data_IF_275604226470
#
_entry.id   IF_275604226470
#
_cell.length_a   1.000
_cell.length_b   1.000
_cell.length_c   1.000
_cell.angle_alpha   90.00
_cell.angle_beta   90.00
_cell.angle_gamma   90.00
#
_symmetry.space_group_name_H-M   'P 1'
#
loop_
_entity.id
_entity.type
_entity.pdbx_description
1 polymer ?
#
# COMPACT_ATOMS: atom_id res chain seq x y z
N UNK A 1 32.58 65.19 16.58
CA UNK A 1 31.09 64.57 16.11
C UNK A 1 31.21 63.53 16.52
N UNK A 2 30.23 62.97 17.36
CA UNK A 2 29.58 61.03 17.52
C UNK A 2 28.73 61.03 16.92
N UNK A 3 28.71 60.32 15.94
CA UNK A 3 27.21 59.84 15.63
C UNK A 3 26.79 58.60 16.33
N UNK A 4 25.73 58.97 16.69
CA UNK A 4 25.00 57.29 17.07
C UNK A 4 24.42 56.64 16.57
N UNK A 5 24.99 55.52 16.58
CA UNK A 5 24.29 54.36 15.72
C UNK A 5 23.99 53.53 16.59
N UNK A 6 22.98 53.21 17.57
CA UNK A 6 22.32 52.43 17.89
C UNK A 6 20.59 52.17 17.51
N UNK A 7 19.87 52.69 16.87
CA UNK A 7 18.73 52.24 16.48
C UNK A 7 18.37 51.12 15.13
N UNK A 8 19.39 51.10 14.39
CA UNK A 8 19.20 50.23 13.74
C UNK A 8 19.60 48.48 13.80
N UNK A 9 20.20 48.33 15.15
CA UNK A 9 20.78 47.23 15.51
C UNK A 9 19.34 46.20 16.04
N UNK A 10 18.71 46.96 16.70
CA UNK A 10 17.61 46.78 17.86
C UNK A 10 16.16 46.46 16.67
N UNK A 11 16.29 46.78 15.31
CA UNK A 11 15.08 46.38 14.72
C UNK A 11 15.63 45.10 13.46
N UNK A 12 16.23 44.79 13.47
CA UNK A 12 16.81 43.57 12.75
C UNK A 12 16.42 42.27 13.74
N UNK A 13 17.05 42.08 14.95
CA UNK A 13 16.71 41.50 16.04
C UNK A 13 15.73 40.79 16.24
N UNK A 14 14.62 41.51 16.06
CA UNK A 14 12.84 41.67 15.64
C UNK A 14 12.28 40.76 14.85
N UNK A 15 12.81 40.71 13.89
CA UNK A 15 12.47 40.01 12.38
C UNK A 15 12.58 38.48 12.61
N UNK A 16 13.33 38.51 13.31
CA UNK A 16 13.86 36.45 13.36
C UNK A 16 13.24 36.19 14.54
N UNK A 17 12.33 36.02 14.44
CA UNK A 17 11.25 35.12 15.68
C UNK A 17 10.81 34.00 15.13
N UNK A 18 11.42 33.14 15.57
CA UNK A 18 10.70 31.56 15.20
C UNK A 18 9.39 31.09 15.48
N UNK A 19 8.54 32.12 15.98
CA UNK A 19 7.15 31.87 15.74
C UNK A 19 6.15 32.26 14.55
N UNK A 20 7.06 32.46 13.87
CA UNK A 20 6.39 32.76 12.42
C UNK A 20 6.28 31.76 11.22
N UNK A 21 6.67 30.41 11.49
CA UNK A 21 7.52 29.53 10.63
C UNK A 21 6.31 28.79 11.85
N UNK A 22 6.34 27.98 12.07
CA UNK A 22 5.18 27.18 13.20
C UNK A 22 3.80 27.44 13.28
N UNK A 23 3.40 28.97 12.78
CA UNK A 23 1.94 28.91 12.99
C UNK A 23 1.41 28.38 11.30
N UNK A 24 2.33 28.59 10.25
CA UNK A 24 1.99 28.51 8.62
C UNK A 24 1.91 26.75 8.68
N UNK A 25 2.72 26.06 9.49
CA UNK A 25 2.64 24.76 9.08
C UNK A 25 1.34 24.01 9.64
N UNK A 26 0.87 24.18 10.64
CA UNK A 26 0.01 23.89 11.10
C UNK A 26 -1.66 23.99 10.00
N UNK A 27 -1.18 24.80 9.58
CA UNK A 27 -2.66 25.36 8.58
C UNK A 27 -3.11 23.94 7.38
N UNK A 28 -2.09 23.47 6.75
CA UNK A 28 -1.86 22.84 5.83
C UNK A 28 -1.96 21.30 5.91
N UNK A 29 -1.44 20.86 6.85
CA UNK A 29 -2.12 19.28 7.13
C UNK A 29 -3.15 19.19 7.76
N UNK A 30 -4.34 19.37 6.72
CA UNK A 30 -5.52 18.48 6.22
C UNK A 30 -5.17 17.33 6.24
N UNK A 31 -5.70 16.00 7.40
CA UNK A 31 -4.92 14.42 6.58
C UNK A 31 -7.11 14.24 6.99
N UNK A 32 -7.15 13.17 6.12
CA UNK A 32 -8.67 12.70 6.44
C UNK A 32 -8.31 11.69 8.10
N UNK A 33 -8.72 11.81 8.17
CA UNK A 33 -8.78 10.90 9.88
C UNK A 33 -8.33 11.94 10.86
N UNK A 34 -7.43 10.93 11.67
CA UNK A 34 -6.91 11.76 13.33
C UNK A 34 -6.93 12.84 12.56
N UNK A 35 -6.73 14.02 13.46
CA UNK A 35 -6.23 15.64 12.73
C UNK A 35 -4.13 15.54 12.93
N UNK A 36 -3.50 15.66 11.97
CA UNK A 36 -2.54 15.33 11.86
C UNK A 36 -1.35 15.91 12.73
N UNK A 37 -0.52 15.43 13.77
CA UNK A 37 0.81 16.00 14.37
C UNK A 37 1.38 16.40 13.62
N UNK A 38 1.80 17.79 14.28
CA UNK A 38 2.73 18.45 13.30
C UNK A 38 3.44 18.17 14.00
N UNK A 39 4.88 18.67 13.13
CA UNK A 39 6.37 18.27 13.27
C UNK A 39 7.16 18.17 14.60
N UNK A 40 6.31 18.69 15.26
CA UNK A 40 7.32 18.97 16.98
C UNK A 40 6.82 17.93 18.15
N UNK A 41 5.37 16.85 16.98
CA UNK A 41 5.58 16.00 17.57
C UNK A 41 6.21 14.74 17.84
N UNK A 42 7.01 14.88 16.28
CA UNK A 42 7.75 14.05 15.63
C UNK A 42 9.37 14.54 15.26
N UNK A 43 9.98 13.52 15.62
CA UNK A 43 11.83 14.23 15.40
C UNK A 43 12.11 13.06 14.11
N UNK A 44 12.53 13.79 13.64
CA UNK A 44 12.92 15.56 13.34
C UNK A 44 12.03 16.28 13.24
N UNK A 45 12.19 17.27 13.21
CA UNK A 45 10.63 18.22 13.85
C UNK A 45 9.99 18.77 12.15
N UNK A 46 10.75 18.66 11.43
CA UNK A 46 11.09 19.00 10.07
C UNK A 46 10.52 17.90 9.31
N UNK A 47 9.91 17.03 9.52
CA UNK A 47 9.78 16.33 8.89
C UNK A 47 8.02 16.40 8.43
N UNK A 48 7.83 16.41 7.75
CA UNK A 48 6.20 16.38 7.34
C UNK A 48 5.50 14.41 7.35
N UNK A 49 5.03 14.24 7.54
CA UNK A 49 4.67 12.79 7.98
C UNK A 49 2.99 12.88 7.60
N UNK A 50 2.40 13.80 7.15
CA UNK A 50 0.97 13.75 6.67
C UNK A 50 0.55 12.79 5.52
N UNK A 51 1.69 12.98 5.04
CA UNK A 51 1.65 11.12 3.52
C UNK A 51 1.36 9.80 3.78
N UNK A 52 2.01 9.27 5.34
CA UNK A 52 1.96 8.70 5.77
C UNK A 52 0.43 7.94 6.39
N UNK A 53 -0.38 9.37 6.39
CA UNK A 53 -2.02 8.76 6.87
C UNK A 53 -3.03 8.79 5.68
N UNK A 54 -2.43 9.12 4.22
CA UNK A 54 -2.99 9.00 3.38
C UNK A 54 -4.29 8.23 3.23
N UNK A 55 -3.61 6.83 3.66
CA UNK A 55 -4.06 5.56 3.10
C UNK A 55 -5.04 5.39 4.79
N UNK A 56 -5.58 6.47 5.59
CA UNK A 56 -6.37 5.72 6.54
C UNK A 56 -7.93 5.16 6.45
N UNK A 57 -8.23 4.72 7.27
CA UNK A 57 -10.07 4.22 7.21
C UNK A 57 -10.52 5.06 6.41
N UNK A 58 -10.59 6.51 6.38
CA UNK A 58 -11.35 7.11 5.61
C UNK A 58 -11.29 7.07 4.15
N UNK A 59 -9.94 7.01 3.86
CA UNK A 59 -9.90 6.77 2.25
C UNK A 59 -10.12 5.08 1.86
N UNK A 60 -10.55 4.59 2.94
CA UNK A 60 -11.29 3.17 2.13
C UNK A 60 -12.49 3.49 0.63
N UNK A 61 -11.99 2.76 -0.51
CA UNK A 61 -12.83 3.05 -1.57
C UNK A 61 -14.18 2.18 -1.36
N UNK A 62 -13.81 1.28 0.01
CA UNK A 62 -15.54 0.52 0.19
C UNK A 62 -16.63 1.33 1.15
N UNK A 63 -16.21 2.49 1.27
CA UNK A 63 -16.81 2.68 2.50
C UNK A 63 -15.87 2.40 3.89
N UNK A 64 -16.27 3.41 5.12
CA UNK A 64 -16.30 3.26 6.36
C UNK A 64 -16.64 1.50 7.21
N UNK A 65 -18.00 1.30 6.68
CA UNK A 65 -18.76 0.22 7.12
C UNK A 65 -18.01 -1.11 6.33
N UNK A 66 -17.23 -1.03 5.66
CA UNK A 66 -16.97 -2.44 4.77
C UNK A 66 -15.80 -3.09 6.02
N UNK A 67 -16.07 -4.40 6.02
CA UNK A 67 -15.87 -4.97 6.79
C UNK A 67 -15.34 -6.68 6.07
N UNK A 68 -13.83 -6.57 5.33
CA UNK A 68 -13.61 -7.77 5.29
C UNK A 68 -13.73 -9.19 5.68
N UNK A 69 -13.75 -9.21 6.70
CA UNK A 69 -13.81 -10.94 7.78
C UNK A 69 -14.99 -10.95 7.23
N UNK A 70 -16.20 -10.13 7.60
CA UNK A 70 -17.34 -10.45 7.30
C UNK A 70 -17.75 -11.35 5.47
N UNK A 71 -17.05 -10.38 4.42
CA UNK A 71 -17.23 -10.31 3.36
C UNK A 71 -16.44 -11.64 3.02
N UNK A 72 -15.72 -12.08 3.08
CA UNK A 72 -14.74 -13.32 3.37
C UNK A 72 -15.44 -14.54 3.94
N UNK A 73 -16.45 -14.50 4.84
CA UNK A 73 -17.11 -15.51 5.64
C UNK A 73 -18.52 -16.05 4.53
N UNK A 74 -18.32 -14.99 4.42
CA UNK A 74 -19.79 -15.36 3.36
C UNK A 74 -19.13 -16.36 1.34
N UNK A 75 -17.53 -16.40 1.77
CA UNK A 75 -17.55 -17.12 0.59
C UNK A 75 -17.49 -18.83 0.18
N UNK A 76 -17.59 -19.04 -0.68
CA UNK A 76 -17.73 -20.56 -0.86
C UNK A 76 -15.82 -21.04 -1.39
N UNK A 77 -15.43 -21.22 -0.32
CA UNK A 77 -13.87 -21.48 -0.54
C UNK A 77 -13.90 -22.63 -1.40
N UNK A 78 -14.72 -23.64 -1.66
CA UNK A 78 -14.26 -25.08 -2.39
C UNK A 78 -15.41 -24.41 -3.77
N UNK A 79 -15.75 -23.40 -3.86
CA UNK A 79 -16.21 -23.24 -5.39
C UNK A 79 -14.85 -21.94 -6.45
N UNK A 80 -14.42 -21.87 -4.98
CA UNK A 80 -12.79 -20.35 -5.45
C UNK A 80 -12.08 -21.84 -6.11
N UNK A 81 -11.45 -23.05 -5.21
CA UNK A 81 -10.83 -23.47 -4.88
C UNK A 81 -10.80 -24.31 -6.58
N UNK A 82 -12.13 -24.71 -7.20
CA UNK A 82 -12.42 -25.54 -7.90
C UNK A 82 -12.71 -24.71 -9.23
N UNK A 83 -12.44 -23.03 -9.33
CA UNK A 83 -12.69 -22.42 -10.11
C UNK A 83 -10.63 -21.93 -10.98
N UNK A 84 -10.04 -21.46 -9.16
CA UNK A 84 -8.39 -22.28 -9.30
C UNK A 84 -7.70 -23.01 -10.13
N UNK A 85 -8.62 -24.32 -9.75
CA UNK A 85 -8.01 -25.84 -10.70
C UNK A 85 -8.26 -25.72 -12.22
N UNK A 86 -9.13 -25.24 -12.26
CA UNK A 86 -9.74 -24.62 -13.77
C UNK A 86 -8.96 -24.16 -14.53
N UNK A 87 -8.35 -23.00 -13.60
CA UNK A 87 -7.58 -21.77 -14.43
C UNK A 87 -5.85 -22.41 -14.55
N UNK A 88 -6.10 -23.25 -13.64
CA UNK A 88 -4.34 -24.04 -13.58
C UNK A 88 -4.33 -24.72 -15.09
N UNK A 89 -5.75 -25.49 -15.26
CA UNK A 89 -5.45 -26.79 -16.53
C UNK A 89 -5.59 -26.08 -17.69
N UNK A 90 -6.34 -25.16 -17.51
CA UNK A 90 -7.08 -23.99 -19.33
C UNK A 90 -5.92 -22.97 -19.65
N UNK A 91 -5.14 -24.06 -20.67
CA UNK A 91 -3.84 -23.11 -21.41
C UNK A 91 -4.35 -21.63 -22.20
N UNK A 92 -4.07 -20.65 -22.05
CA UNK A 92 -4.91 -19.44 -22.97
C UNK A 92 -3.99 -18.78 -23.92
N UNK A 93 -4.34 -18.91 -25.33
CA UNK A 93 -3.43 -18.72 -26.34
C UNK A 93 -2.31 -17.18 -26.22
N UNK A 94 -3.01 -16.56 -25.09
CA UNK A 94 -2.14 -15.33 -25.07
C UNK A 94 -1.05 -15.62 -24.18
N UNK A 95 -1.17 -16.80 -23.50
CA UNK A 95 -0.14 -16.76 -22.36
C UNK A 95 -0.03 -18.40 -22.04
N UNK A 96 0.13 -19.12 -23.03
CA UNK A 96 0.27 -20.76 -23.28
C UNK A 96 0.86 -21.27 -21.77
N UNK A 97 0.54 -22.05 -21.57
CA UNK A 97 0.77 -23.27 -20.15
C UNK A 97 2.00 -24.17 -20.84
N UNK A 98 3.13 -24.08 -19.77
CA UNK A 98 3.98 -24.99 -19.91
C UNK A 98 3.37 -26.23 -19.60
N UNK A 99 4.09 -27.67 -21.02
CA UNK A 99 3.40 -28.71 -20.44
C UNK A 99 1.73 -28.59 -19.94
N UNK A 100 0.89 -27.87 -20.49
CA UNK A 100 -0.72 -27.49 -20.17
C UNK A 100 -1.04 -27.21 -18.86
N UNK A 101 0.11 -27.23 -17.95
CA UNK A 101 -0.53 -26.55 -16.43
C UNK A 101 -0.11 -24.99 -16.07
N UNK A 102 -0.26 -24.52 -15.56
CA UNK A 102 -0.02 -23.19 -14.63
C UNK A 102 0.41 -22.86 -13.50
N UNK A 103 0.35 -24.41 -12.64
CA UNK A 103 1.07 -24.42 -11.03
C UNK A 103 2.15 -24.38 -10.93
N UNK A 104 3.33 -24.21 -11.53
CA UNK A 104 4.76 -23.67 -11.41
C UNK A 104 4.61 -21.92 -11.00
N UNK A 105 4.12 -22.06 -12.08
CA UNK A 105 3.92 -20.52 -12.58
C UNK A 105 2.94 -19.93 -11.45
N UNK A 106 2.01 -20.29 -10.34
CA UNK A 106 1.37 -19.98 -9.73
C UNK A 106 2.11 -19.93 -8.29
N UNK A 107 2.86 -21.45 -7.93
CA UNK A 107 3.14 -21.79 -6.88
C UNK A 107 4.49 -20.45 -6.69
N UNK A 108 5.22 -20.05 -8.15
CA UNK A 108 6.30 -19.54 -7.43
C UNK A 108 5.55 -17.78 -7.55
N UNK A 109 4.32 -17.62 -7.84
CA UNK A 109 3.79 -16.34 -7.71
C UNK A 109 3.48 -15.93 -5.68
N UNK A 110 2.60 -17.11 -5.70
CA UNK A 110 2.47 -17.11 -4.17
C UNK A 110 3.56 -17.07 -3.01
N UNK A 111 4.37 -17.74 -3.61
CA UNK A 111 6.28 -17.73 -3.00
C UNK A 111 6.51 -16.42 -2.66
N UNK A 112 6.77 -15.69 -3.92
CA UNK A 112 6.77 -14.44 -4.38
C UNK A 112 6.38 -13.85 -3.46
N UNK A 113 4.58 -13.50 -3.37
CA UNK A 113 3.73 -12.73 -2.29
C UNK A 113 4.66 -12.82 -0.72
N UNK A 114 4.35 -14.61 -0.34
CA UNK A 114 4.79 -14.63 1.01
C UNK A 114 6.29 -14.22 1.25
N UNK A 115 7.57 -14.66 0.45
CA UNK A 115 8.49 -14.54 0.51
C UNK A 115 8.82 -13.00 1.19
N UNK A 116 7.95 -12.02 0.76
CA UNK A 116 8.34 -10.78 1.42
C UNK A 116 8.36 -10.05 2.93
N UNK A 117 7.70 -11.37 3.51
CA UNK A 117 8.09 -11.11 4.64
C UNK A 117 9.18 -11.05 5.60
N UNK A 118 9.21 -10.22 6.42
CA UNK A 118 10.29 -9.63 7.20
C UNK A 118 10.26 -9.54 8.43
N UNK A 119 11.11 -10.73 9.42
CA UNK A 119 10.94 -10.97 10.60
C UNK A 119 11.46 -10.19 11.89
N UNK A 120 12.07 -9.29 11.26
CA UNK A 120 12.49 -8.11 11.99
C UNK A 120 11.44 -7.39 12.59
N UNK A 121 10.42 -6.53 11.87
CA UNK A 121 9.31 -5.94 12.00
C UNK A 121 8.25 -6.70 11.82
N UNK A 122 7.41 -7.35 11.13
CA UNK A 122 6.29 -8.08 11.01
C UNK A 122 5.76 -7.71 9.09
N UNK A 123 6.59 -6.50 8.64
CA UNK A 123 6.01 -5.98 7.43
C UNK A 123 6.11 -7.28 6.10
N UNK A 124 5.29 -6.82 5.40
CA UNK A 124 5.51 -7.65 4.02
C UNK A 124 4.20 -9.14 4.21
N UNK A 125 4.51 -10.20 3.77
CA UNK A 125 3.94 -11.26 3.31
C UNK A 125 2.88 -11.15 2.59
N UNK A 126 2.07 -12.04 2.56
CA UNK A 126 1.23 -12.13 1.33
C UNK A 126 -0.31 -11.65 1.91
N UNK A 127 -0.77 -10.94 3.14
CA UNK A 127 -1.87 -10.71 3.26
C UNK A 127 -2.00 -9.04 2.49
N UNK A 128 -1.18 -8.59 2.28
CA UNK A 128 -1.29 -6.92 1.55
C UNK A 128 -1.39 -7.36 0.05
N UNK A 129 -1.14 -8.66 -0.62
CA UNK A 129 -1.32 -8.77 -2.66
C UNK A 129 -0.09 -7.34 -2.72
N UNK A 130 0.70 -7.05 -2.02
CA UNK A 130 2.19 -5.67 -2.74
C UNK A 130 2.16 -6.21 -3.60
N UNK A 131 2.80 -7.51 -3.82
CA UNK A 131 3.17 -7.97 -5.40
C UNK A 131 2.88 -6.81 -6.89
N UNK A 132 1.80 -6.79 -6.41
CA UNK A 132 0.80 -5.74 -7.82
C UNK A 132 1.36 -4.49 -7.90
N UNK A 133 1.88 -4.13 -6.69
CA UNK A 133 2.69 -2.54 -6.74
C UNK A 133 4.96 -2.19 -7.02
N UNK A 134 4.94 -1.70 -7.92
CA UNK A 134 6.00 -1.10 -7.15
C UNK A 134 6.51 -0.66 -5.88
N UNK A 135 7.97 -1.10 -5.43
CA UNK A 135 8.68 -1.41 -6.83
C UNK A 135 8.61 -2.91 -6.38
N UNK A 136 8.16 -4.02 -5.65
CA UNK A 136 8.23 -5.54 -5.64
C UNK A 136 7.40 -6.25 -7.07
N UNK A 137 6.62 -5.13 -7.98
CA UNK A 137 6.18 -5.29 -9.19
C UNK A 137 7.21 -5.87 -10.45
N UNK A 138 8.37 -4.37 -10.03
CA UNK A 138 9.12 -4.37 -10.90
C UNK A 138 10.79 -5.29 -11.05
N UNK A 139 10.78 -5.97 -9.84
CA UNK A 139 12.31 -6.63 -9.69
C UNK A 139 11.80 -7.77 -10.50
N UNK A 140 13.11 -8.15 -10.88
CA UNK A 140 13.22 -9.56 -11.68
C UNK A 140 13.26 -10.83 -11.40
N UNK A 141 13.10 -10.92 -10.32
CA UNK A 141 12.14 -12.39 -9.46
C UNK A 141 10.99 -12.09 -9.75
N UNK A 142 9.96 -11.25 -10.30
CA UNK A 142 8.75 -11.33 -10.63
C UNK A 142 8.43 -11.21 -11.96
N UNK A 143 9.38 -11.01 -12.29
CA UNK A 143 8.95 -11.23 -14.09
C UNK A 143 8.20 -11.98 -14.43
N UNK A 144 7.32 -11.56 -15.59
CA UNK A 144 5.84 -12.14 -15.65
C UNK A 144 4.80 -12.75 -14.99
N UNK A 145 4.79 -12.41 -13.55
CA UNK A 145 3.78 -12.53 -12.57
C UNK A 145 2.67 -11.71 -12.62
N UNK A 146 2.72 -10.36 -13.69
CA UNK A 146 1.41 -9.93 -13.67
C UNK A 146 0.79 -10.51 -14.72
N UNK A 147 1.01 -11.97 -15.64
CA UNK A 147 0.68 -13.05 -16.58
C UNK A 147 -0.17 -13.73 -15.91
N UNK A 148 0.52 -14.06 -14.45
CA UNK A 148 -0.03 -14.99 -13.63
C UNK A 148 -1.67 -14.64 -12.68
N UNK A 149 -1.11 -13.42 -12.23
CA UNK A 149 -2.13 -12.23 -12.05
C UNK A 149 -3.71 -11.94 -12.89
N UNK A 150 -3.16 -11.54 -14.25
CA UNK A 150 -4.33 -11.76 -15.51
C UNK A 150 -5.33 -12.94 -15.65
N UNK A 151 -4.61 -14.34 -15.22
CA UNK A 151 -5.10 -15.50 -15.40
C UNK A 151 -5.89 -15.60 -14.34
N UNK A 152 -5.81 -15.27 -13.07
CA UNK A 152 -6.55 -15.21 -12.05
C UNK A 152 -7.52 -13.79 -11.98
N UNK A 153 -7.81 -13.23 -13.21
CA UNK A 153 -8.71 -12.01 -12.90
C UNK A 153 -10.21 -11.48 -13.54
N UNK A 154 -10.60 -13.49 -13.96
CA UNK A 154 -11.99 -13.65 -14.27
C UNK A 154 -12.50 -14.09 -12.61
N UNK A 155 -11.63 -15.00 -11.47
CA UNK A 155 -11.66 -15.50 -10.25
C UNK A 155 -11.85 -14.24 -9.84
N UNK A 156 -11.12 -13.13 -9.60
CA UNK A 156 -11.16 -11.80 -9.02
C UNK A 156 -12.60 -10.91 -9.27
N UNK A 157 -13.19 -11.20 -10.35
CA UNK A 157 -14.59 -10.61 -11.02
C UNK A 157 -15.15 -11.39 -10.02
N UNK A 158 -15.27 -12.16 -10.47
CA UNK A 158 -16.53 -13.29 -9.71
C UNK A 158 -16.76 -12.90 -8.76
N UNK A 159 -15.63 -12.77 -7.36
CA UNK A 159 -15.95 -12.86 -6.62
C UNK A 159 -15.79 -11.44 -5.99
N UNK A 160 -15.05 -10.48 -6.66
CA UNK A 160 -15.23 -9.05 -6.40
C UNK A 160 -14.84 -8.50 -4.68
N UNK A 161 -15.27 -7.91 -4.16
CA UNK A 161 -14.46 -7.88 -2.76
C UNK A 161 -14.34 -9.06 -1.77
N UNK A 162 -15.21 -9.84 -2.19
CA UNK A 162 -15.33 -10.84 -0.91
C UNK A 162 -13.78 -11.51 -0.73
N UNK A 163 -13.06 -11.36 -2.08
CA UNK A 163 -11.58 -12.09 -1.69
C UNK A 163 -10.83 -11.46 -2.22
N UNK A 164 -9.80 -10.81 -0.98
CA UNK A 164 -8.68 -10.02 -1.27
C UNK A 164 -7.82 -10.38 -2.92
N UNK A 165 -6.58 -9.64 -3.25
CA UNK A 165 -5.96 -9.95 -4.02
C UNK A 165 -4.32 -10.88 -3.40
N UNK A 166 -4.52 -10.48 -1.92
CA UNK A 166 -3.39 -10.85 -1.23
C UNK A 166 -3.87 -12.86 -1.16
N UNK A 167 -5.17 -12.85 -0.35
CA UNK A 167 -5.93 -14.00 -0.29
C UNK A 167 -6.27 -14.76 -1.48
N UNK A 168 -6.88 -14.52 -2.55
CA UNK A 168 -6.66 -15.20 -3.90
C UNK A 168 -5.12 -15.65 -4.32
N UNK A 169 -4.07 -14.90 -4.33
CA UNK A 169 -2.82 -15.35 -5.06
C UNK A 169 -1.76 -16.34 -3.88
N UNK A 170 -2.47 -16.57 -2.22
CA UNK A 170 -2.13 -17.45 -1.51
C UNK A 170 -2.86 -18.85 -1.77
N UNK A 171 -3.76 -18.86 -2.29
CA UNK A 171 -5.33 -19.42 -2.05
C UNK A 171 -4.29 -20.53 -3.31
N UNK A 172 -3.52 -19.74 -4.21
CA UNK A 172 -3.19 -20.42 -5.67
C UNK A 172 -2.08 -21.78 -5.39
#
# INVERSE_FOLDING_TARGET
>A
MKMKLLPVVAAIAMALSPTAHSATMEQNAKVVGEAPKGNKFWWPEQLDLSQLRAHGVASNPYGENFNYAKAFESLDLNAVKTDIREVLTSSQPWWPADYGHYGPFFIRMAWHAAGTYRTVDGRGGAGGGQQRFDPLNSWPDNANLDKARRLLWPIKQKYGRNISWGDLMALT
#
